data_IF_544009566131
#
_entry.id   IF_544009566131
#
_cell.length_a   1.000
_cell.length_b   1.000
_cell.length_c   1.000
_cell.angle_alpha   90.00
_cell.angle_beta   90.00
_cell.angle_gamma   90.00
#
_symmetry.space_group_name_H-M   'P 1'
#
loop_
_entity.id
_entity.type
_entity.pdbx_description
1 polymer ?
#
# COMPACT_ATOMS: atom_id res chain seq x y z
N UNK A 1 -14.36 37.26 -8.27
CA UNK A 1 -14.53 35.82 -8.78
C UNK A 1 -14.48 34.59 -7.41
N UNK A 2 -15.44 33.40 -8.23
CA UNK A 2 -16.25 32.69 -6.80
C UNK A 2 -15.27 31.92 -6.32
N UNK A 3 -14.91 32.01 -5.10
CA UNK A 3 -14.25 31.42 -4.47
C UNK A 3 -14.63 29.53 -4.32
N UNK A 4 -14.07 28.97 -4.97
CA UNK A 4 -14.52 27.54 -5.07
C UNK A 4 -14.57 26.78 -3.47
N UNK A 5 -15.94 26.44 -3.21
CA UNK A 5 -16.36 26.33 -1.72
C UNK A 5 -14.93 24.91 -1.22
N UNK A 6 -14.47 25.49 -0.55
CA UNK A 6 -13.48 24.71 0.55
C UNK A 6 -14.33 23.72 0.96
N UNK A 7 -15.31 24.06 1.03
CA UNK A 7 -15.91 22.69 1.96
C UNK A 7 -16.84 21.36 1.30
N UNK A 8 -16.29 21.48 0.47
CA UNK A 8 -16.40 19.86 -0.33
C UNK A 8 -15.02 18.82 0.59
N UNK A 9 -15.14 19.42 1.85
CA UNK A 9 -15.30 18.35 3.77
C UNK A 9 -15.05 17.36 3.63
N UNK A 10 -14.28 17.01 3.74
CA UNK A 10 -13.37 15.30 4.34
C UNK A 10 -14.54 14.51 4.68
N UNK A 11 -16.04 15.00 5.07
CA UNK A 11 -16.98 13.85 5.22
C UNK A 11 -17.37 13.07 3.71
N UNK A 12 -17.46 13.77 2.91
CA UNK A 12 -16.91 12.95 1.45
C UNK A 12 -15.91 12.15 0.87
N UNK A 13 -14.54 12.26 1.76
CA UNK A 13 -14.07 11.35 1.46
C UNK A 13 -14.08 9.88 1.77
N UNK A 14 -14.56 9.54 2.92
CA UNK A 14 -15.18 8.36 3.23
C UNK A 14 -16.03 7.68 2.79
N UNK A 15 -17.00 8.72 2.07
CA UNK A 15 -17.94 8.05 1.07
C UNK A 15 -17.57 7.59 -0.31
N UNK A 16 -16.47 8.49 -0.53
CA UNK A 16 -16.00 7.86 -1.92
C UNK A 16 -15.30 6.99 -2.01
N UNK A 17 -14.31 6.78 -0.44
CA UNK A 17 -13.77 5.38 -0.14
C UNK A 17 -14.52 4.36 0.18
N UNK A 18 -15.62 4.35 0.34
CA UNK A 18 -16.85 3.52 0.44
C UNK A 18 -16.97 3.47 -0.78
N UNK A 19 -17.70 4.14 -1.39
CA UNK A 19 -17.67 3.48 -2.67
C UNK A 19 -16.65 2.35 -3.86
N UNK A 20 -15.87 3.74 -3.31
CA UNK A 20 -14.68 2.67 -4.17
C UNK A 20 -14.08 1.12 -4.01
N UNK A 21 -13.89 0.90 -2.54
CA UNK A 21 -14.44 -0.60 -1.55
C UNK A 21 -15.80 -1.24 -2.71
N UNK A 22 -16.59 -0.99 -2.58
CA UNK A 22 -17.86 -1.03 -2.92
C UNK A 22 -17.55 -1.53 -4.31
N UNK A 23 -17.74 -1.14 -5.30
CA UNK A 23 -17.41 -1.15 -6.46
C UNK A 23 -16.09 -2.27 -6.66
N UNK A 24 -14.80 -2.01 -5.96
CA UNK A 24 -13.87 -3.15 -6.65
C UNK A 24 -13.96 -4.10 -6.03
N UNK A 25 -15.18 -4.70 -4.81
CA UNK A 25 -15.73 -5.86 -4.38
C UNK A 25 -16.79 -6.75 -5.19
N UNK A 26 -17.51 -5.40 -5.86
CA UNK A 26 -18.57 -6.07 -6.63
C UNK A 26 -18.02 -6.71 -7.82
N UNK A 27 -17.05 -6.04 -8.67
CA UNK A 27 -15.67 -6.20 -9.77
C UNK A 27 -15.68 -7.77 -9.37
N UNK A 28 -15.11 -8.16 -7.92
CA UNK A 28 -14.36 -9.47 -8.00
C UNK A 28 -15.72 -10.85 -7.79
N UNK A 29 -16.92 -10.11 -7.67
CA UNK A 29 -18.07 -10.94 -7.91
C UNK A 29 -18.26 -11.93 -9.01
N UNK A 30 -17.77 -10.89 -10.06
CA UNK A 30 -17.57 -11.64 -11.27
C UNK A 30 -17.24 -12.33 -12.06
N UNK A 31 -17.24 -13.13 -13.11
CA UNK A 31 -15.53 -13.67 -13.98
C UNK A 31 -14.99 -12.52 -14.20
N UNK A 32 -13.47 -12.43 -14.30
CA UNK A 32 -12.35 -11.89 -14.32
C UNK A 32 -11.97 -11.59 -15.97
N UNK A 33 -13.08 -10.82 -16.71
CA UNK A 33 -13.16 -10.30 -18.42
C UNK A 33 -14.41 -10.21 -18.77
N UNK A 34 -15.35 -10.34 -17.61
CA UNK A 34 -17.08 -10.12 -18.33
C UNK A 34 -16.63 -8.57 -18.24
N UNK A 35 -18.06 -8.34 -19.65
CA UNK A 35 -17.89 -6.55 -19.33
C UNK A 35 -18.57 -6.00 -18.20
N UNK A 36 -19.24 -6.54 -17.44
CA UNK A 36 -19.57 -6.18 -16.08
C UNK A 36 -18.35 -5.99 -14.81
N UNK A 37 -17.90 -6.57 -14.84
CA UNK A 37 -16.43 -6.69 -14.48
C UNK A 37 -15.38 -5.75 -14.84
N UNK A 38 -15.48 -5.64 -15.57
CA UNK A 38 -14.77 -4.64 -16.32
C UNK A 38 -14.85 -2.80 -16.32
N UNK A 39 -16.19 -3.12 -16.19
CA UNK A 39 -17.48 -1.77 -16.32
C UNK A 39 -17.44 -1.50 -14.75
N UNK A 40 -17.11 -2.04 -14.19
CA UNK A 40 -17.05 -1.93 -12.48
C UNK A 40 -15.58 -1.21 -12.10
N UNK A 41 -14.52 -2.26 -12.25
CA UNK A 41 -13.49 -1.74 -12.18
C UNK A 41 -12.81 0.00 -12.72
N UNK A 42 -13.58 -0.22 -14.15
CA UNK A 42 -13.52 1.13 -14.63
C UNK A 42 -14.52 2.33 -13.73
N UNK A 43 -15.47 2.42 -13.05
CA UNK A 43 -16.08 3.07 -12.26
C UNK A 43 -15.31 3.16 -10.96
N UNK A 44 -14.85 1.82 -10.56
CA UNK A 44 -13.89 2.10 -9.39
C UNK A 44 -12.45 3.07 -9.50
N UNK A 45 -11.99 2.68 -10.92
CA UNK A 45 -10.64 4.09 -11.28
C UNK A 45 -11.08 4.93 -11.56
N UNK A 46 -12.47 5.17 -12.24
CA UNK A 46 -12.89 6.62 -12.05
C UNK A 46 -12.86 7.74 -10.78
N UNK A 47 -13.65 6.60 -9.84
CA UNK A 47 -14.03 6.82 -8.32
C UNK A 47 -12.86 7.27 -7.66
N UNK A 48 -11.89 6.33 -8.29
CA UNK A 48 -10.70 6.36 -6.88
C UNK A 48 -9.41 7.77 -7.85
N UNK A 49 -9.46 7.64 -9.01
CA UNK A 49 -8.67 9.51 -9.47
C UNK A 49 -9.59 10.53 -8.59
N UNK A 50 -10.80 10.62 -8.51
CA UNK A 50 -11.73 11.60 -7.41
C UNK A 50 -11.20 11.64 -6.00
N UNK A 51 -11.40 10.36 -5.50
CA UNK A 51 -10.10 10.24 -4.14
C UNK A 51 -9.22 10.76 -3.94
N UNK A 52 -8.22 10.73 -4.81
CA UNK A 52 -6.51 10.64 -4.59
C UNK A 52 -6.58 12.62 -4.58
N UNK A 53 -5.55 12.92 -3.80
CA UNK A 53 -5.36 14.43 -3.85
C UNK A 53 -4.61 15.08 -4.39
N UNK A 54 -4.07 14.30 -5.89
CA UNK A 54 -3.23 14.43 -6.69
C UNK A 54 -3.70 15.99 -7.69
N UNK A 55 -5.05 15.77 -7.62
CA UNK A 55 -5.31 16.86 -8.06
C UNK A 55 -5.56 18.32 -7.39
N UNK A 56 -4.91 18.72 -6.36
CA UNK A 56 -4.92 19.43 -5.02
C UNK A 56 -3.41 20.11 -5.52
N UNK A 57 -2.48 19.77 -6.14
CA UNK A 57 -1.21 19.88 -6.02
C UNK A 57 -1.08 20.34 -7.90
N UNK A 58 -1.70 21.68 -8.57
CA UNK A 58 -1.12 22.56 -9.61
C UNK A 58 -0.80 22.42 -10.67
N UNK A 59 -0.61 20.71 -11.06
CA UNK A 59 0.05 20.40 -11.87
C UNK A 59 -1.40 19.75 -12.84
N UNK A 60 -1.75 20.59 -14.08
CA UNK A 60 -2.55 20.11 -15.26
C UNK A 60 -2.04 18.94 -16.14
N UNK A 61 -2.69 17.91 -15.38
CA UNK A 61 -2.37 16.84 -16.51
C UNK A 61 -2.90 16.64 -17.98
N UNK A 62 -1.98 16.76 -18.78
CA UNK A 62 -2.29 16.41 -20.09
C UNK A 62 -3.39 15.60 -20.33
N UNK A 63 -4.10 15.81 -21.51
CA UNK A 63 -5.09 15.14 -21.84
C UNK A 63 -4.55 13.15 -22.28
N UNK A 64 -3.62 13.47 -22.26
CA UNK A 64 -2.54 12.22 -22.80
C UNK A 64 -2.18 11.13 -21.89
N UNK A 65 -2.31 11.77 -20.52
CA UNK A 65 -2.42 11.33 -19.11
C UNK A 65 -3.03 10.11 -18.99
N UNK A 66 -4.20 10.46 -18.64
CA UNK A 66 -5.98 10.06 -18.22
C UNK A 66 -6.08 9.33 -19.56
N UNK A 67 -5.97 9.61 -20.82
CA UNK A 67 -6.06 8.81 -21.87
C UNK A 67 -5.12 7.46 -21.89
N UNK A 68 -3.87 7.45 -20.93
CA UNK A 68 -3.00 6.33 -20.87
C UNK A 68 -3.37 5.81 -19.64
N UNK A 69 -3.94 6.24 -19.24
CA UNK A 69 -4.30 5.37 -17.62
C UNK A 69 -5.53 4.68 -18.24
N UNK A 70 -6.61 5.17 -18.97
CA UNK A 70 -7.79 4.43 -19.58
C UNK A 70 -7.11 3.40 -20.48
N UNK A 71 -6.66 3.67 -21.20
CA UNK A 71 -6.19 2.69 -22.14
C UNK A 71 -5.19 1.57 -21.75
N UNK A 72 -4.38 1.40 -20.73
CA UNK A 72 -4.13 0.50 -19.37
C UNK A 72 -5.75 -0.33 -19.10
N UNK A 73 -6.13 0.53 -18.44
CA UNK A 73 -7.55 0.24 -17.74
C UNK A 73 -8.80 -0.28 -18.82
N UNK A 74 -8.48 -0.86 -19.93
CA UNK A 74 -8.97 -0.97 -21.26
C UNK A 74 -8.40 -2.68 -22.14
N UNK A 75 -7.10 -2.52 -21.68
CA UNK A 75 -6.74 -3.95 -22.01
C UNK A 75 -6.18 -4.95 -20.96
N UNK A 76 -7.47 -4.96 -20.00
CA UNK A 76 -7.31 -5.38 -18.91
C UNK A 76 -7.15 -6.92 -18.91
N UNK A 77 -5.89 -7.49 -19.05
CA UNK A 77 -5.45 -8.92 -18.43
C UNK A 77 -6.05 -9.17 -17.08
N UNK A 78 -6.32 -10.41 -16.82
CA UNK A 78 -7.13 -10.98 -15.15
C UNK A 78 -5.46 -10.33 -14.50
N UNK A 79 -4.59 -10.65 -14.19
CA UNK A 79 -3.26 -10.15 -13.98
C UNK A 79 -3.26 -8.70 -13.22
N UNK A 80 -3.71 -7.86 -14.12
CA UNK A 80 -4.16 -5.97 -13.61
C UNK A 80 -4.99 -5.97 -12.16
N UNK A 81 -6.26 -6.81 -11.94
CA UNK A 81 -6.56 -7.11 -10.60
C UNK A 81 -5.68 -7.96 -9.47
N UNK A 82 -4.91 -8.66 -9.96
CA UNK A 82 -3.97 -8.75 -9.04
C UNK A 82 -3.14 -7.79 -8.38
N UNK A 83 -2.36 -7.07 -9.42
CA UNK A 83 -1.58 -5.74 -9.47
C UNK A 83 -2.04 -4.85 -8.95
N UNK A 84 -3.47 -4.29 -9.38
CA UNK A 84 -4.32 -3.42 -8.63
C UNK A 84 -4.65 -3.46 -7.45
N UNK A 85 -4.82 -4.38 -6.64
CA UNK A 85 -4.97 -4.94 -5.28
C UNK A 85 -3.70 -4.68 -4.67
N UNK A 86 -2.57 -5.15 -5.25
CA UNK A 86 -1.36 -5.09 -4.29
C UNK A 86 -0.96 -3.46 -4.17
N UNK A 87 -0.82 -2.62 -5.05
CA UNK A 87 -1.30 -1.62 -5.03
C UNK A 87 -1.75 -0.60 -4.11
N UNK A 88 -3.07 -1.03 -4.26
CA UNK A 88 -4.26 -0.38 -2.88
C UNK A 88 -3.42 -0.93 -1.67
N UNK A 89 -3.41 -1.96 -1.40
CA UNK A 89 -3.04 -2.52 -0.33
C UNK A 89 -1.72 -1.50 0.41
N UNK A 90 -0.80 -0.93 -0.42
CA UNK A 90 0.49 -0.73 -0.28
C UNK A 90 -0.04 0.75 0.05
N UNK A 91 -1.03 1.77 -0.84
CA UNK A 91 -1.19 2.72 -0.83
C UNK A 91 -2.32 3.05 0.81
N UNK A 92 -2.73 1.84 1.25
CA UNK A 92 -3.91 2.18 2.36
C UNK A 92 -2.71 1.84 3.34
N UNK A 93 -1.84 1.50 3.39
CA UNK A 93 -0.89 0.68 4.47
C UNK A 93 -0.27 1.83 4.38
N UNK A 94 0.30 2.72 3.32
CA UNK A 94 1.23 3.67 4.01
C UNK A 94 0.95 5.03 4.48
N UNK A 95 -0.80 5.13 5.07
CA UNK A 95 -1.18 6.13 5.22
C UNK A 95 -1.45 6.76 6.87
N UNK A 96 -0.50 8.26 7.12
CA UNK A 96 -0.38 8.18 8.33
C UNK A 96 -1.22 8.51 9.60
N UNK A 97 -2.84 8.09 9.30
CA UNK A 97 -3.59 7.73 9.10
C UNK A 97 -3.50 6.81 11.23
N UNK A 98 -2.73 5.87 10.65
CA UNK A 98 -1.96 4.65 11.49
C UNK A 98 -1.95 5.61 13.34
N UNK A 99 -1.59 6.80 14.06
CA UNK A 99 -0.87 7.04 14.77
C UNK A 99 -1.24 6.71 15.94
N UNK A 100 -3.22 7.32 15.87
CA UNK A 100 -4.18 6.93 16.76
C UNK A 100 -5.26 6.53 16.80
N UNK A 101 -5.80 7.93 16.00
CA UNK A 101 -7.20 8.24 16.45
C UNK A 101 -7.68 7.81 14.88
N UNK A 102 -6.81 7.41 13.32
CA UNK A 102 -7.56 7.36 12.07
C UNK A 102 -7.01 5.67 12.08
N UNK A 103 -6.42 5.20 12.86
CA UNK A 103 -6.34 3.65 12.69
C UNK A 103 -7.53 2.30 12.99
N UNK A 104 -8.30 2.70 13.35
CA UNK A 104 -9.68 2.02 13.73
C UNK A 104 -10.41 1.89 12.15
N UNK A 105 -10.04 3.02 11.36
CA UNK A 105 -11.22 3.22 10.00
C UNK A 105 -10.04 2.82 8.76
N UNK A 106 -8.74 2.29 8.87
CA UNK A 106 -7.46 1.88 7.80
C UNK A 106 -7.50 0.65 8.21
N UNK A 107 -7.88 0.04 9.42
CA UNK A 107 -7.53 -1.33 10.01
C UNK A 107 -8.42 -2.16 9.35
N UNK A 108 -9.85 -2.22 9.52
CA UNK A 108 -10.92 -3.00 8.84
C UNK A 108 -10.67 -2.60 7.03
N UNK A 109 -10.49 -1.50 6.47
CA UNK A 109 -10.10 -1.48 4.58
C UNK A 109 -9.08 -2.17 4.67
N UNK A 110 -8.14 -2.01 5.28
CA UNK A 110 -6.40 -3.10 4.55
C UNK A 110 -6.95 -4.72 5.20
N UNK A 111 -7.74 -5.01 6.04
CA UNK A 111 -7.96 -6.07 6.93
C UNK A 111 -9.05 -6.66 4.86
N UNK A 112 -10.02 -5.66 4.45
CA UNK A 112 -10.57 -5.84 3.17
C UNK A 112 -10.58 -5.95 2.46
N UNK A 113 -9.19 -5.24 1.68
CA UNK A 113 -8.50 -5.60 0.59
C UNK A 113 -7.66 -6.98 0.42
N UNK A 114 -6.91 -7.18 1.86
CA UNK A 114 -6.19 -8.54 1.59
C UNK A 114 -6.95 -9.33 1.55
N UNK A 115 -8.25 -9.42 2.13
CA UNK A 115 -9.13 -10.87 2.22
C UNK A 115 -9.56 -11.16 0.82
N UNK A 116 -10.58 -9.50 0.31
CA UNK A 116 -10.60 -9.82 -1.00
C UNK A 116 -9.74 -10.35 -1.52
N UNK A 117 -8.84 -9.94 -1.72
CA UNK A 117 -7.40 -10.34 -2.63
C UNK A 117 -7.28 -11.83 -2.53
N UNK A 118 -7.16 -12.27 -1.22
CA UNK A 118 -6.27 -13.18 -0.97
C UNK A 118 -8.08 -14.77 -0.91
N UNK A 119 -8.92 -14.24 -0.77
CA UNK A 119 -10.40 -15.27 -0.90
C UNK A 119 -11.14 -14.89 -1.69
N UNK A 120 -11.37 -13.45 -2.74
CA UNK A 120 -11.99 -13.36 -4.06
C UNK A 120 -10.95 -13.45 -5.07
N UNK A 121 -9.69 -12.66 -5.35
CA UNK A 121 -9.18 -12.30 -6.19
C UNK A 121 -8.12 -13.63 -6.58
N UNK A 122 -7.79 -14.00 -5.52
CA UNK A 122 -6.52 -15.09 -6.14
C UNK A 122 -7.13 -16.35 -6.57
N UNK A 123 -8.05 -17.03 -6.22
CA UNK A 123 -8.75 -18.19 -6.32
C UNK A 123 -9.39 -18.15 -7.59
N UNK A 124 -10.19 -17.22 -7.88
CA UNK A 124 -10.67 -17.34 -9.33
C UNK A 124 -9.49 -16.77 -10.68
N UNK A 125 -8.51 -15.75 -10.48
CA UNK A 125 -7.21 -15.97 -11.61
C UNK A 125 -6.61 -17.04 -11.63
N UNK A 126 -6.54 -17.71 -10.89
CA UNK A 126 -5.50 -18.97 -10.97
C UNK A 126 -6.28 -20.39 -11.34
N UNK A 127 -7.59 -20.49 -11.24
CA UNK A 127 -8.44 -21.31 -11.37
C UNK A 127 -8.30 -22.40 -10.35
N UNK A 128 -7.73 -22.05 -8.85
CA UNK A 128 -7.49 -22.74 -7.82
C UNK A 128 -9.04 -23.12 -7.15
N UNK A 129 -8.67 -24.35 -6.61
CA UNK A 129 -10.02 -24.74 -5.47
C UNK A 129 -10.16 -23.94 -4.31
N UNK A 130 -11.17 -22.64 -4.42
CA UNK A 130 -11.08 -22.03 -3.64
C UNK A 130 -11.95 -22.96 -2.37
N UNK A 131 -12.29 -21.56 -1.39
CA UNK A 131 -12.68 -22.30 -0.13
C UNK A 131 -14.01 -22.78 0.18
N UNK A 132 -14.29 -23.41 0.73
CA UNK A 132 -15.77 -24.16 1.05
C UNK A 132 -16.83 -23.05 0.70
N UNK A 133 -18.09 -23.51 0.13
CA UNK A 133 -19.28 -22.30 -0.22
C UNK A 133 -19.61 -21.64 0.72
N UNK A 134 -19.68 -22.29 1.82
CA UNK A 134 -20.08 -21.79 2.76
C UNK A 134 -19.54 -20.69 3.50
N UNK A 135 -17.69 -20.77 3.31
CA UNK A 135 -16.78 -19.76 4.00
C UNK A 135 -16.69 -18.77 3.00
N UNK A 136 -16.51 -19.28 1.65
CA UNK A 136 -16.49 -18.34 0.47
C UNK A 136 -17.98 -17.13 0.52
N UNK A 137 -19.28 -18.13 0.49
CA UNK A 137 -20.19 -16.78 0.83
C UNK A 137 -20.36 -16.10 2.30
N UNK A 138 -20.06 -16.43 3.62
CA UNK A 138 -20.17 -15.62 4.78
C UNK A 138 -18.95 -14.41 4.64
N UNK A 139 -18.00 -14.26 3.37
CA UNK A 139 -16.68 -13.53 3.32
C UNK A 139 -17.20 -13.12 2.13
N UNK A 140 -18.01 -13.01 1.64
CA UNK A 140 -18.64 -12.14 0.59
C UNK A 140 -19.60 -11.41 0.93
N UNK A 141 -20.44 -11.86 1.58
CA UNK A 141 -21.13 -10.76 2.12
C UNK A 141 -20.63 -10.65 3.56
N UNK A 142 -19.75 -11.04 4.40
CA UNK A 142 -19.53 -10.60 5.83
C UNK A 142 -18.75 -9.27 5.35
N UNK A 143 -17.98 -9.43 4.34
CA UNK A 143 -16.97 -8.23 3.77
C UNK A 143 -17.46 -6.90 3.70
N UNK A 144 -18.74 -6.52 2.38
CA UNK A 144 -19.65 -6.08 2.98
C UNK A 144 -20.31 -5.00 3.88
N UNK A 145 -20.04 -5.65 4.90
CA UNK A 145 -20.15 -4.79 6.32
C UNK A 145 -18.70 -3.27 6.66
N UNK A 146 -17.74 -4.10 5.80
CA UNK A 146 -16.68 -2.88 5.96
C UNK A 146 -16.66 -1.07 4.82
N UNK A 147 -16.98 -1.48 3.72
CA UNK A 147 -17.59 -0.44 2.95
C UNK A 147 -19.05 0.33 3.89
N UNK A 148 -19.43 -0.65 4.37
CA UNK A 148 -20.72 -0.04 4.92
C UNK A 148 -20.46 0.95 6.32
N UNK A 149 -19.75 0.06 7.17
CA UNK A 149 -19.92 0.97 7.92
C UNK A 149 -18.60 1.86 7.96
N UNK A 150 -17.68 1.91 6.89
CA UNK A 150 -16.57 3.13 6.38
C UNK A 150 -17.78 4.10 5.95
N UNK A 151 -18.88 4.17 5.24
CA UNK A 151 -19.91 5.13 4.79
C UNK A 151 -20.47 5.85 6.12
N UNK A 152 -20.74 5.08 7.10
CA UNK A 152 -21.53 6.11 8.56
C UNK A 152 -20.09 6.31 9.43
N UNK A 153 -19.28 6.09 9.49
CA UNK A 153 -18.04 6.84 10.45
C UNK A 153 -18.10 8.29 9.78
N UNK A 154 -17.64 8.89 11.04
CA UNK A 154 -17.62 10.41 10.68
C UNK A 154 -16.25 10.94 11.20
N UNK A 155 -15.52 11.61 10.33
CA UNK A 155 -14.01 11.89 10.08
C UNK A 155 -13.95 12.81 11.78
N UNK A 156 -12.72 12.42 12.42
CA UNK A 156 -12.56 13.15 13.59
C UNK A 156 -11.88 14.33 12.96
N UNK A 157 -12.63 15.61 14.08
CA UNK A 157 -12.10 16.76 13.15
C UNK A 157 -10.56 17.18 13.62
N UNK A 158 -9.79 16.76 14.65
CA UNK A 158 -8.70 16.66 14.64
C UNK A 158 -7.32 15.83 13.92
N UNK A 159 -7.59 15.45 12.97
CA UNK A 159 -6.51 14.48 12.00
C UNK A 159 -6.48 15.25 10.58
N UNK A 160 -6.04 16.40 10.47
CA UNK A 160 -5.46 16.64 9.82
C UNK A 160 -4.11 15.53 9.15
N UNK A 161 -4.67 15.24 7.67
CA UNK A 161 -4.12 14.58 7.10
C UNK A 161 -3.00 15.76 6.66
N UNK A 162 -1.77 15.54 7.17
CA UNK A 162 -0.17 16.62 6.98
C UNK A 162 -0.46 15.59 5.40
N UNK A 163 -0.52 16.35 4.27
CA UNK A 163 -0.73 16.01 3.09
C UNK A 163 1.53 15.23 2.44
N UNK A 164 1.68 15.17 3.65
CA UNK A 164 3.07 15.10 3.82
C UNK A 164 3.98 14.26 3.68
N UNK A 165 3.71 12.80 4.63
CA UNK A 165 4.60 11.46 4.27
C UNK A 165 3.55 10.38 3.83
N UNK A 166 3.22 9.42 3.22
CA UNK A 166 2.72 8.43 3.11
C UNK A 166 4.08 7.68 3.39
N UNK A 167 4.00 6.97 4.35
CA UNK A 167 5.31 6.21 4.91
C UNK A 167 5.35 5.20 3.54
N UNK A 168 6.11 5.33 2.88
CA UNK A 168 6.93 4.68 1.58
C UNK A 168 7.21 3.50 1.70
N UNK A 169 8.38 3.19 3.25
CA UNK A 169 8.52 1.64 3.89
C UNK A 169 7.16 1.11 4.00
N UNK A 170 6.29 1.24 4.99
CA UNK A 170 5.19 0.62 5.42
C UNK A 170 5.00 0.57 3.99
N UNK A 171 4.32 0.97 3.15
CA UNK A 171 3.85 0.92 1.99
C UNK A 171 3.66 -0.25 1.20
N UNK A 172 5.54 0.02 0.72
CA UNK A 172 5.83 -1.37 0.33
C UNK A 172 6.37 -2.31 0.88
N UNK A 173 6.52 -2.49 1.90
CA UNK A 173 6.72 -3.97 3.13
C UNK A 173 5.07 -4.63 2.85
N UNK A 174 3.79 -3.71 2.86
CA UNK A 174 2.67 -4.39 3.22
C UNK A 174 2.44 -4.85 1.85
N UNK A 175 2.46 -4.14 1.11
CA UNK A 175 2.22 -4.13 -0.61
C UNK A 175 2.93 -6.01 -0.78
N UNK A 176 4.45 -5.78 -0.69
CA UNK A 176 5.72 -6.83 -0.85
C UNK A 176 4.75 -8.32 -0.35
N UNK A 177 4.60 -7.93 1.18
CA UNK A 177 4.39 -9.44 2.22
C UNK A 177 3.22 -9.57 1.71
N UNK A 178 1.97 -8.72 1.30
CA UNK A 178 0.79 -9.15 1.00
C UNK A 178 0.91 -10.22 -0.82
N UNK A 179 1.76 -9.61 -1.24
CA UNK A 179 1.69 -10.33 -3.00
C UNK A 179 2.86 -11.24 -2.53
N UNK A 180 3.62 -11.41 -2.16
CA UNK A 180 4.32 -12.62 -1.50
C UNK A 180 3.79 -13.70 -1.00
N UNK A 181 2.83 -13.42 -0.36
CA UNK A 181 1.66 -14.05 0.76
C UNK A 181 0.90 -14.89 -0.68
N UNK A 182 0.16 -14.19 -1.51
CA UNK A 182 -0.80 -14.98 -2.36
C UNK A 182 0.50 -15.57 -3.40
N UNK A 183 1.11 -15.21 -4.17
CA UNK A 183 2.20 -15.73 -5.04
C UNK A 183 2.22 -16.78 -4.55
N UNK A 184 3.17 -16.84 -2.91
CA UNK A 184 3.80 -17.95 -2.33
C UNK A 184 2.65 -19.22 -2.10
N UNK A 185 1.48 -18.86 -1.73
CA UNK A 185 -0.24 -19.81 -1.90
C UNK A 185 -0.05 -20.26 -3.08
N UNK A 186 -0.10 -19.95 -4.08
CA UNK A 186 -0.68 -20.55 -5.36
C UNK A 186 1.05 -21.13 -5.68
N UNK A 187 2.31 -20.88 -5.64
CA UNK A 187 3.20 -21.92 -6.02
C UNK A 187 3.19 -23.23 -5.10
N UNK A 188 2.55 -23.00 -3.67
CA UNK A 188 2.78 -24.64 -2.87
C UNK A 188 1.12 -24.91 -3.52
N UNK A 189 0.28 -24.33 -3.73
CA UNK A 189 -0.85 -25.08 -4.02
C UNK A 189 -0.54 -25.86 -5.74
N UNK A 190 0.28 -25.46 -6.43
CA UNK A 190 0.94 -26.50 -7.94
C UNK A 190 2.06 -27.18 -7.42
N UNK A 191 2.75 -26.83 -6.63
CA UNK A 191 3.96 -27.41 -6.63
C UNK A 191 3.95 -28.66 -5.45
N UNK A 192 2.98 -28.84 -4.32
CA UNK A 192 2.85 -29.66 -3.63
C UNK A 192 1.17 -30.03 -3.73
N UNK A 193 0.65 -29.86 -5.39
CA UNK A 193 -0.83 -30.44 -4.89
C UNK A 193 -1.75 -30.14 -4.38
N UNK A 194 -1.84 -29.32 -3.43
CA UNK A 194 -2.27 -29.14 -2.27
C UNK A 194 -3.41 -28.04 -2.51
N UNK A 195 -5.07 -28.76 -1.57
CA UNK A 195 -5.99 -27.68 -2.00
C UNK A 195 -5.56 -26.36 -1.53
N UNK A 196 -5.66 -25.16 -2.53
CA UNK A 196 -5.54 -23.84 -1.41
C UNK A 196 -5.86 -23.14 -0.28
N UNK A 197 -6.83 -23.54 -0.24
CA UNK A 197 -7.26 -23.07 2.14
C UNK A 197 -5.95 -23.63 2.19
N UNK A 198 -5.31 -25.02 2.44
CA UNK A 198 -4.36 -25.33 3.21
C UNK A 198 -2.78 -24.67 2.77
N UNK A 199 -2.82 -24.66 0.89
CA UNK A 199 -1.60 -23.70 1.08
C UNK A 199 -1.77 -22.45 1.00
N UNK A 200 -2.69 -21.86 1.67
CA UNK A 200 -2.60 -20.25 1.89
C UNK A 200 -2.19 -20.46 3.67
N UNK A 201 -3.13 -21.16 4.10
CA UNK A 201 -2.42 -21.62 5.96
C UNK A 201 -0.56 -21.61 6.20
N UNK A 202 -0.31 -22.80 4.90
CA UNK A 202 0.67 -22.88 5.25
C UNK A 202 1.72 -21.67 5.15
N UNK A 203 1.52 -20.58 3.84
CA UNK A 203 1.73 -19.45 3.55
C UNK A 203 2.13 -18.28 4.71
N UNK A 204 0.76 -18.40 4.96
CA UNK A 204 0.49 -17.21 6.30
C UNK A 204 1.39 -17.85 7.48
N UNK A 205 1.74 -19.44 8.05
CA UNK A 205 2.41 -20.06 8.71
C UNK A 205 3.99 -19.92 8.78
N UNK A 206 3.97 -19.97 7.27
CA UNK A 206 5.73 -19.40 7.22
C UNK A 206 5.93 -18.53 7.16
N UNK A 207 5.21 -17.16 6.68
CA UNK A 207 5.52 -16.16 6.80
C UNK A 207 5.30 -15.52 8.29
N UNK A 208 4.57 -16.02 8.88
CA UNK A 208 4.50 -15.62 10.21
C UNK A 208 5.98 -16.36 11.32
N UNK A 209 6.31 -17.65 10.47
CA UNK A 209 7.97 -17.74 11.44
C UNK A 209 9.11 -17.06 11.11
N UNK A 210 9.15 -17.25 9.85
CA UNK A 210 9.89 -15.67 9.19
C UNK A 210 9.38 -14.36 9.79
N UNK A 211 8.60 -13.67 10.77
CA UNK A 211 8.79 -12.49 11.46
C UNK A 211 8.59 -12.70 12.22
N UNK A 212 8.29 -13.96 12.85
CA UNK A 212 8.67 -14.26 14.39
C UNK A 212 10.54 -14.71 14.32
N UNK A 213 11.28 -15.06 13.17
CA UNK A 213 12.37 -15.29 13.40
C UNK A 213 13.03 -13.86 13.18
N UNK A 214 12.70 -12.87 12.42
CA UNK A 214 13.46 -11.61 12.32
C UNK A 214 12.87 -10.88 13.68
N UNK A 215 11.75 -11.11 14.30
CA UNK A 215 11.68 -10.31 15.42
C UNK A 215 12.78 -10.62 16.57
N UNK A 216 12.73 -11.90 16.35
CA UNK A 216 13.59 -12.39 17.52
C UNK A 216 15.14 -12.02 17.24
N UNK A 217 15.50 -12.44 15.91
CA UNK A 217 16.94 -11.97 16.11
C UNK A 217 17.12 -10.45 16.14
N UNK A 218 16.08 -9.44 16.13
CA UNK A 218 16.22 -8.04 16.35
C UNK A 218 16.00 -7.70 17.46
N UNK A 219 15.40 -8.69 18.76
CA UNK A 219 15.10 -8.31 19.48
C UNK A 219 16.67 -8.37 20.63
N UNK A 220 16.56 -6.93 21.18
CA UNK A 220 18.16 -7.07 22.33
C UNK A 220 17.70 -7.87 23.19
N UNK A 221 16.81 -8.31 23.88
CA UNK A 221 16.66 -9.04 25.27
C UNK A 221 17.25 -10.47 25.11
N UNK A 222 18.11 -10.85 24.45
CA UNK A 222 18.01 -12.56 24.24
C UNK A 222 20.12 -12.35 24.29
N UNK A 223 20.84 -11.46 24.56
CA UNK A 223 22.09 -11.27 24.75
C UNK A 223 22.71 -11.75 23.58
N UNK A 224 21.97 -11.27 22.51
CA UNK A 224 22.85 -11.25 21.23
C UNK A 224 23.69 -9.83 21.11
N UNK A 225 24.40 -9.58 21.70
CA UNK A 225 25.36 -8.24 21.45
C UNK A 225 25.84 -8.11 20.24
N UNK A 226 26.15 -9.08 19.28
CA UNK A 226 26.87 -9.03 17.83
C UNK A 226 26.69 -8.30 17.29
N UNK A 227 25.38 -8.38 16.50
CA UNK A 227 24.66 -8.05 15.42
C UNK A 227 24.65 -6.06 15.68
N UNK A 228 23.95 -5.75 17.09
CA UNK A 228 23.74 -4.29 17.13
C UNK A 228 25.29 -3.46 17.34
N UNK A 229 26.15 -4.50 17.99
CA UNK A 229 27.59 -4.19 18.48
C UNK A 229 28.56 -3.35 16.94
N UNK A 230 28.20 -4.97 16.49
CA UNK A 230 28.88 -4.54 14.79
C UNK A 230 28.10 -3.32 14.13
N UNK A 231 26.82 -2.94 14.07
CA UNK A 231 26.03 -2.50 13.38
C UNK A 231 26.29 -0.96 14.36
N UNK A 232 26.61 -0.69 15.61
CA UNK A 232 27.19 0.53 16.11
C UNK A 232 28.58 0.93 15.82
N UNK A 233 29.61 -0.14 15.95
CA UNK A 233 30.43 -0.16 15.14
C UNK A 233 31.05 0.49 13.86
N UNK A 234 30.05 0.19 13.02
CA UNK A 234 29.91 0.43 11.71
C UNK A 234 29.68 1.99 11.92
N UNK A 235 28.99 2.29 12.43
CA UNK A 235 28.03 3.52 12.01
C UNK A 235 29.01 4.51 13.45
N UNK A 236 30.24 4.13 14.15
CA UNK A 236 30.64 5.09 14.66
C UNK A 236 32.38 5.14 13.78
N UNK A 237 32.25 4.30 12.80
CA UNK A 237 33.24 4.21 11.44
C UNK A 237 32.71 4.80 10.89
N UNK A 238 31.52 5.34 10.48
CA UNK A 238 30.95 6.20 9.21
C UNK A 238 30.79 7.52 9.88
N UNK A 239 30.65 8.19 11.33
CA UNK A 239 30.56 8.97 11.96
C UNK A 239 31.78 10.06 11.89
N UNK A 240 33.01 9.52 11.67
CA UNK A 240 34.36 9.90 11.71
C UNK A 240 34.41 10.51 10.36
N UNK A 241 34.41 10.02 9.03
CA UNK A 241 35.00 10.11 7.55
C UNK A 241 33.70 10.96 7.09
N UNK A 242 32.53 11.26 7.59
CA UNK A 242 31.31 12.26 6.85
C UNK A 242 31.70 13.18 8.03
N UNK A 243 32.09 13.53 9.56
CA UNK A 243 32.23 14.44 10.04
C UNK A 243 33.27 15.29 9.67
N UNK A 244 34.27 14.54 9.41
CA UNK A 244 35.91 15.07 8.41
C UNK A 244 35.28 16.18 7.00
N UNK A 245 34.33 15.24 6.47
CA UNK A 245 34.12 15.94 5.19
C UNK A 245 33.00 17.12 5.54
N UNK A 246 32.21 17.30 6.05
CA UNK A 246 31.14 18.58 6.81
C UNK A 246 32.17 19.30 7.03
N UNK A 247 33.36 19.41 8.40
CA UNK A 247 34.34 19.44 8.60
C UNK A 247 35.11 20.53 6.77
N UNK A 248 35.50 19.90 6.50
CA UNK A 248 36.06 20.22 5.37
C UNK A 248 35.03 21.18 4.31
N UNK A 249 34.62 20.80 4.06
CA UNK A 249 32.61 21.55 3.72
C UNK A 249 33.16 23.20 4.13
N UNK A 250 32.88 23.28 5.69
CA UNK A 250 33.15 24.31 6.72
C UNK A 250 33.81 24.87 6.35
N UNK A 251 35.09 24.49 6.29
CA UNK A 251 36.56 25.25 6.02
C UNK A 251 36.67 25.94 4.03
N UNK A 252 35.68 25.21 3.67
CA UNK A 252 35.78 25.55 2.29
C UNK A 252 34.90 26.95 2.50
N UNK A 253 33.92 26.62 2.58
CA UNK A 253 32.54 27.91 3.01
C UNK A 253 33.15 29.12 3.18
N UNK A 254 34.01 29.22 4.78
CA UNK A 254 34.53 29.97 5.35
C UNK A 254 35.22 30.72 4.11
N UNK A 255 36.40 30.32 3.73
CA UNK A 255 37.24 30.86 2.73
C UNK A 255 36.92 31.28 1.69
N UNK A 256 35.98 31.11 0.88
CA UNK A 256 35.01 31.84 -0.75
C UNK A 256 33.94 32.09 -0.54
N UNK A 257 34.25 33.47 -0.28
CA UNK A 257 32.79 34.12 -0.80
C UNK A 257 32.03 34.44 -2.47
N UNK A 258 32.16 33.43 -3.01
CA UNK A 258 31.63 33.35 -4.25
C UNK A 258 30.95 32.35 -4.45
N UNK A 259 29.73 31.97 -4.57
CA UNK A 259 28.85 31.00 -4.73
C UNK A 259 29.47 30.32 -5.88
N UNK A 260 30.05 30.66 -6.73
CA UNK A 260 30.48 29.71 -8.21
C UNK A 260 31.76 28.90 -7.83
N UNK A 261 32.47 29.22 -7.20
CA UNK A 261 34.02 28.56 -6.91
C UNK A 261 33.49 27.96 -6.12
N UNK A 262 33.09 27.93 -5.00
CA UNK A 262 32.72 26.46 -3.91
C UNK A 262 32.16 25.47 -4.83
N UNK A 263 31.45 25.34 -6.16
CA UNK A 263 30.63 24.51 -6.66
C UNK A 263 31.96 23.64 -7.10
N UNK A 264 32.34 24.28 -8.01
CA UNK A 264 33.79 23.94 -8.34
C UNK A 264 35.09 22.60 -7.59
N UNK A 265 34.70 23.10 -6.55
CA UNK A 265 35.98 22.56 -6.03
C UNK A 265 35.36 21.70 -4.89
N UNK A 266 34.07 21.47 -4.68
CA UNK A 266 33.69 20.62 -3.81
C UNK A 266 33.04 19.38 -4.69
N UNK A 267 33.22 18.75 -5.76
CA UNK A 267 32.89 17.87 -6.33
C UNK A 267 33.87 16.95 -7.30
N UNK A 268 35.08 17.36 -6.99
CA UNK A 268 36.80 17.00 -7.14
C UNK A 268 36.96 16.20 -6.27
#
# INVERSE_FOLDING_TARGET
MPAFPRHVSRKNEYRILSAMLLLLHLAVWWDFGSSKSRSLLLAHAGVFLIWQPFWRLEKRFGLKDTVLFSLVSIGLACWIFFCWFVVLIGLMSGFPGYRRSGRLVYMPILFFLVSDLLIGCVPHIFHVKALPPAVTTMFQYGLLAVPAWVFIVRPHPGGGASLYSVDLLRAISASMMTGMLAVASIAITYHLGVDYPVALFQSLLGLALFLFIISWLLSPRMGFIGLAQLWERSLMNIGTPFEQWLAELAKLADQQQSPEQFFEVSFN
#
